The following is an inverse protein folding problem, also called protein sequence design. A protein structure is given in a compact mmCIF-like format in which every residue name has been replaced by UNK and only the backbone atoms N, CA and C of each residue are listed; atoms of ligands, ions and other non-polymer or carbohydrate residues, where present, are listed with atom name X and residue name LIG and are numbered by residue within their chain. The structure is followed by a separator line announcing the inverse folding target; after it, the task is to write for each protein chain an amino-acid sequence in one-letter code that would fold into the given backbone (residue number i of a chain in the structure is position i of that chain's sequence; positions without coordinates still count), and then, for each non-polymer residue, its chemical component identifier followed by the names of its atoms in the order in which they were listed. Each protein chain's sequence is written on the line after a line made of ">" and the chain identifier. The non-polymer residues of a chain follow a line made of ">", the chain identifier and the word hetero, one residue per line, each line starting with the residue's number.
data_IF_606352737416
#
_entry.id   IF_606352737416
#
_cell.length_a   1.000
_cell.length_b   1.000
_cell.length_c   1.000
_cell.angle_alpha   90.00
_cell.angle_beta   90.00
_cell.angle_gamma   90.00
#
_symmetry.space_group_name_H-M   'P 1'
#
loop_
_entity.id
_entity.type
_entity.pdbx_description
1 polymer ?
2 non-polymer ?
3 non-polymer ?
4 water ?
#
# COMPACT_ATOMS: atom_id res chain seq x y z
N UNK A 1 -2.28 6.05 18.24
CA UNK A 1 -3.43 5.39 17.64
C UNK A 1 -3.33 3.88 17.60
N UNK A 2 -4.28 3.25 16.91
CA UNK A 2 -4.27 1.81 16.72
C UNK A 2 -3.46 1.45 15.49
N UNK A 3 -2.49 0.54 15.66
CA UNK A 3 -1.71 0.10 14.51
C UNK A 3 -2.60 -0.56 13.46
N UNK A 4 -3.57 -1.35 13.90
CA UNK A 4 -4.42 -2.05 12.95
C UNK A 4 -5.37 -1.09 12.24
N UNK A 5 -5.99 -0.18 12.98
CA UNK A 5 -6.88 0.78 12.33
C UNK A 5 -6.10 1.70 11.39
N UNK A 6 -4.88 2.06 11.78
CA UNK A 6 -4.04 2.85 10.89
C UNK A 6 -3.74 2.08 9.61
N UNK A 7 -3.52 0.77 9.73
CA UNK A 7 -3.32 -0.05 8.53
C UNK A 7 -4.57 -0.03 7.66
N UNK A 8 -5.74 -0.22 8.26
CA UNK A 8 -6.96 -0.24 7.45
C UNK A 8 -7.15 1.08 6.72
N UNK A 9 -6.93 2.19 7.42
CA UNK A 9 -7.04 3.50 6.78
C UNK A 9 -6.07 3.61 5.60
N UNK A 10 -4.79 3.27 5.81
CA UNK A 10 -3.80 3.31 4.74
C UNK A 10 -4.19 2.43 3.57
N UNK A 11 -4.73 1.23 3.86
CA UNK A 11 -5.08 0.29 2.82
C UNK A 11 -6.17 0.82 1.90
N UNK A 12 -6.90 1.85 2.33
CA UNK A 12 -8.01 2.37 1.57
C UNK A 12 -7.63 3.60 0.75
N UNK A 13 -6.46 4.17 0.99
CA UNK A 13 -6.09 5.40 0.29
C UNK A 13 -5.89 5.16 -1.20
N UNK A 14 -5.44 3.96 -1.60
CA UNK A 14 -5.19 3.69 -3.01
C UNK A 14 -6.42 3.83 -3.89
N UNK A 15 -7.61 3.60 -3.34
CA UNK A 15 -8.82 3.79 -4.16
C UNK A 15 -9.00 5.25 -4.54
N UNK A 16 -8.67 6.17 -3.63
CA UNK A 16 -8.71 7.57 -3.98
C UNK A 16 -7.62 7.96 -4.96
N UNK A 17 -6.41 7.40 -4.80
CA UNK A 17 -5.36 7.66 -5.75
C UNK A 17 -5.74 7.14 -7.14
N UNK A 18 -6.47 6.02 -7.22
CA UNK A 18 -6.88 5.52 -8.52
C UNK A 18 -7.87 6.47 -9.20
N UNK A 19 -8.85 6.97 -8.44
CA UNK A 19 -9.75 7.99 -8.99
C UNK A 19 -9.00 9.26 -9.34
N UNK A 20 -8.00 9.63 -8.55
CA UNK A 20 -7.20 10.80 -8.89
C UNK A 20 -6.46 10.59 -10.20
N UNK A 21 -6.02 9.36 -10.49
CA UNK A 21 -5.28 9.15 -11.74
C UNK A 21 -6.16 9.42 -12.95
N UNK A 22 -7.46 9.10 -12.87
CA UNK A 22 -8.37 9.44 -13.95
C UNK A 22 -8.49 10.95 -14.09
N UNK A 23 -8.57 11.65 -12.96
CA UNK A 23 -8.62 13.12 -13.00
C UNK A 23 -7.34 13.69 -13.60
N UNK A 24 -6.17 13.09 -13.30
CA UNK A 24 -4.93 13.57 -13.91
C UNK A 24 -4.95 13.46 -15.42
N UNK A 25 -5.62 12.44 -15.95
CA UNK A 25 -5.75 12.31 -17.39
C UNK A 25 -6.58 13.45 -17.97
N UNK A 26 -7.67 13.80 -17.31
CA UNK A 26 -8.47 14.94 -17.75
C UNK A 26 -7.64 16.22 -17.75
N UNK A 27 -6.88 16.45 -16.68
CA UNK A 27 -6.10 17.70 -16.61
C UNK A 27 -5.06 17.71 -17.73
N UNK A 28 -4.39 16.59 -17.96
CA UNK A 28 -3.36 16.54 -19.00
C UNK A 28 -3.95 16.79 -20.39
N UNK A 29 -5.13 16.22 -20.66
CA UNK A 29 -5.77 16.44 -21.95
C UNK A 29 -6.05 17.92 -22.16
N UNK A 30 -6.65 18.56 -21.16
CA UNK A 30 -7.03 19.96 -21.28
C UNK A 30 -5.82 20.88 -21.28
N UNK A 31 -4.75 20.53 -20.56
CA UNK A 31 -3.56 21.38 -20.59
C UNK A 31 -3.05 21.51 -22.01
N UNK A 32 -3.04 20.41 -22.75
CA UNK A 32 -2.53 20.42 -24.12
C UNK A 32 -3.41 21.23 -25.06
N UNK A 33 -4.71 21.34 -24.77
CA UNK A 33 -5.59 22.08 -25.66
C UNK A 33 -5.90 23.50 -25.18
N UNK A 34 -5.41 23.89 -24.00
CA UNK A 34 -5.66 25.22 -23.48
C UNK A 34 -7.07 25.43 -22.98
N UNK A 35 -7.76 24.37 -22.58
CA UNK A 35 -9.14 24.45 -22.16
C UNK A 35 -9.24 24.36 -20.64
N UNK A 36 -10.46 24.53 -20.12
CA UNK A 36 -10.72 24.33 -18.70
C UNK A 36 -10.08 23.02 -18.26
N UNK A 37 -9.34 23.06 -17.15
CA UNK A 37 -8.57 21.88 -16.79
C UNK A 37 -9.43 20.74 -16.28
N UNK A 38 -10.70 21.02 -15.96
CA UNK A 38 -11.70 19.98 -15.71
C UNK A 38 -12.59 19.71 -16.92
N UNK A 39 -12.16 20.11 -18.12
CA UNK A 39 -12.99 19.92 -19.31
C UNK A 39 -13.29 18.45 -19.55
N UNK A 40 -14.56 18.12 -19.74
CA UNK A 40 -15.01 16.76 -19.96
C UNK A 40 -15.04 15.89 -18.71
N UNK A 41 -14.63 16.41 -17.56
CA UNK A 41 -14.47 15.58 -16.37
C UNK A 41 -15.81 15.25 -15.73
N UNK A 42 -16.02 13.97 -15.39
CA UNK A 42 -17.18 13.53 -14.63
C UNK A 42 -16.75 13.18 -13.21
N UNK A 43 -17.04 14.00 -12.21
CA UNK A 43 -16.59 13.70 -10.86
C UNK A 43 -17.20 12.39 -10.36
N UNK A 44 -16.40 11.52 -9.75
CA UNK A 44 -16.91 10.22 -9.33
C UNK A 44 -17.94 10.33 -8.22
N UNK A 45 -18.88 9.39 -8.23
CA UNK A 45 -19.83 9.28 -7.13
C UNK A 45 -19.11 8.91 -5.83
N UNK A 46 -19.67 9.38 -4.71
CA UNK A 46 -19.12 9.02 -3.41
C UNK A 46 -19.12 7.52 -3.21
N UNK A 47 -18.03 7.00 -2.65
CA UNK A 47 -17.90 5.57 -2.36
C UNK A 47 -17.65 5.37 -0.86
N UNK A 48 -17.49 4.10 -0.47
CA UNK A 48 -17.25 3.77 0.94
C UNK A 48 -16.05 4.52 1.48
N UNK A 49 -15.02 4.70 0.64
CA UNK A 49 -13.74 5.22 1.09
C UNK A 49 -13.40 6.60 0.56
N UNK A 50 -14.00 7.02 -0.55
CA UNK A 50 -13.66 8.29 -1.20
C UNK A 50 -14.92 9.13 -1.30
N UNK A 51 -14.93 10.29 -0.64
CA UNK A 51 -16.10 11.14 -0.70
C UNK A 51 -16.16 11.91 -2.00
N UNK A 52 -15.03 12.39 -2.50
CA UNK A 52 -15.04 13.17 -3.73
C UNK A 52 -13.62 13.25 -4.29
N UNK A 53 -13.55 13.47 -5.60
CA UNK A 53 -12.32 13.81 -6.31
C UNK A 53 -12.66 14.99 -7.21
N UNK A 54 -12.10 16.15 -6.89
CA UNK A 54 -12.47 17.39 -7.55
C UNK A 54 -11.27 18.00 -8.26
N UNK A 55 -11.51 18.60 -9.42
CA UNK A 55 -10.49 19.34 -10.17
C UNK A 55 -10.80 20.82 -10.09
N UNK A 56 -9.79 21.61 -9.75
CA UNK A 56 -9.87 23.07 -9.92
C UNK A 56 -9.64 23.36 -11.39
N UNK A 57 -10.68 23.85 -12.10
CA UNK A 57 -10.55 24.07 -13.53
C UNK A 57 -9.57 25.16 -13.91
N UNK A 58 -9.16 26.00 -12.97
CA UNK A 58 -8.20 27.06 -13.29
C UNK A 58 -6.75 26.57 -13.19
N UNK A 59 -6.43 25.75 -12.18
CA UNK A 59 -5.07 25.32 -11.90
C UNK A 59 -4.80 23.85 -12.23
N UNK A 60 -5.85 23.04 -12.35
CA UNK A 60 -5.68 21.62 -12.51
C UNK A 60 -5.36 20.88 -11.23
N UNK A 61 -5.33 21.56 -10.08
CA UNK A 61 -5.10 20.84 -8.82
C UNK A 61 -6.26 19.92 -8.52
N UNK A 62 -5.95 18.72 -8.04
CA UNK A 62 -6.93 17.69 -7.73
C UNK A 62 -7.00 17.53 -6.23
N UNK A 63 -8.20 17.58 -5.67
CA UNK A 63 -8.40 17.34 -4.25
C UNK A 63 -9.16 16.03 -4.08
N UNK A 64 -8.54 15.08 -3.37
CA UNK A 64 -9.14 13.79 -3.03
C UNK A 64 -9.58 13.87 -1.57
N UNK A 65 -10.88 13.71 -1.33
CA UNK A 65 -11.42 13.76 0.03
C UNK A 65 -11.84 12.35 0.42
N UNK A 66 -11.28 11.84 1.50
CA UNK A 66 -11.62 10.49 1.95
C UNK A 66 -12.73 10.52 2.98
N UNK A 67 -13.42 9.38 3.11
CA UNK A 67 -14.47 9.25 4.12
C UNK A 67 -13.88 8.92 5.48
N UNK A 68 -14.76 8.83 6.49
CA UNK A 68 -14.34 8.47 7.84
C UNK A 68 -13.81 7.05 7.93
N UNK A 69 -13.98 6.22 6.89
CA UNK A 69 -13.28 4.94 6.87
C UNK A 69 -11.77 5.12 6.79
N UNK A 70 -11.32 6.32 6.42
CA UNK A 70 -9.90 6.67 6.40
C UNK A 70 -9.55 7.64 7.52
N UNK A 71 -10.24 8.78 7.59
CA UNK A 71 -9.89 9.78 8.59
C UNK A 71 -11.08 10.71 8.82
N UNK A 72 -10.99 11.47 9.91
CA UNK A 72 -12.06 12.36 10.30
C UNK A 72 -12.25 13.49 9.29
N UNK A 73 -13.50 13.94 9.15
CA UNK A 73 -13.80 15.08 8.30
C UNK A 73 -12.97 16.28 8.73
N UNK A 74 -12.44 17.01 7.75
CA UNK A 74 -11.54 18.11 8.04
C UNK A 74 -10.09 17.72 8.17
N UNK A 75 -9.78 16.43 8.29
CA UNK A 75 -8.42 15.92 8.25
C UNK A 75 -8.35 14.78 7.25
N UNK A 76 -8.83 15.04 6.02
CA UNK A 76 -9.13 13.93 5.11
C UNK A 76 -8.77 14.18 3.64
N UNK A 77 -7.99 15.20 3.30
CA UNK A 77 -7.71 15.43 1.87
C UNK A 77 -6.24 15.23 1.51
N UNK A 78 -6.05 14.73 0.29
CA UNK A 78 -4.77 14.80 -0.43
C UNK A 78 -4.96 15.75 -1.59
N UNK A 79 -3.90 16.48 -1.94
CA UNK A 79 -3.94 17.39 -3.09
C UNK A 79 -2.84 16.99 -4.06
N UNK A 80 -3.20 16.84 -5.33
CA UNK A 80 -2.25 16.55 -6.40
C UNK A 80 -2.11 17.81 -7.24
N UNK A 81 -0.88 18.29 -7.40
CA UNK A 81 -0.60 19.57 -8.07
C UNK A 81 0.14 19.30 -9.37
N UNK A 82 -0.36 19.77 -10.51
CA UNK A 82 0.36 19.62 -11.78
C UNK A 82 1.20 20.85 -12.10
N UNK A 83 2.28 20.61 -12.85
CA UNK A 83 3.14 21.70 -13.29
C UNK A 83 3.85 21.31 -14.57
N UNK A 84 4.48 22.28 -15.20
CA UNK A 84 5.27 22.07 -16.40
C UNK A 84 6.56 22.87 -16.28
N UNK A 85 7.60 22.50 -17.03
CA UNK A 85 8.83 23.30 -16.99
C UNK A 85 8.59 24.68 -17.60
N UNK A 86 9.40 25.65 -17.15
CA UNK A 86 9.23 27.01 -17.66
C UNK A 86 9.72 27.14 -19.10
N UNK A 87 10.66 26.31 -19.51
CA UNK A 87 11.24 26.35 -20.84
C UNK A 87 11.31 24.94 -21.42
N UNK A 88 11.14 24.83 -22.73
CA UNK A 88 11.29 23.53 -23.39
C UNK A 88 12.74 23.07 -23.37
N UNK A 89 13.69 24.00 -23.40
CA UNK A 89 15.12 23.71 -23.48
C UNK A 89 15.79 24.27 -22.24
N UNK A 90 16.41 23.38 -21.46
CA UNK A 90 17.14 23.69 -20.23
C UNK A 90 16.31 24.58 -19.31
N UNK A 91 15.24 24.04 -18.74
CA UNK A 91 14.39 24.85 -17.85
C UNK A 91 15.13 25.25 -16.58
N UNK A 92 14.61 26.28 -15.93
CA UNK A 92 15.17 26.76 -14.67
C UNK A 92 14.16 26.71 -13.55
N UNK A 93 12.93 26.30 -13.83
CA UNK A 93 11.86 26.32 -12.86
C UNK A 93 10.68 25.53 -13.43
N UNK A 94 9.72 25.29 -12.57
CA UNK A 94 8.43 24.74 -12.98
C UNK A 94 7.38 25.82 -12.79
N UNK A 95 6.35 25.77 -13.62
CA UNK A 95 5.26 26.74 -13.56
C UNK A 95 3.93 26.03 -13.37
N UNK A 96 2.95 26.66 -12.73
CA UNK A 96 1.63 26.05 -12.65
C UNK A 96 0.96 25.99 -14.02
N UNK A 97 -0.05 25.13 -14.10
CA UNK A 97 -0.98 25.20 -15.21
C UNK A 97 -1.94 26.36 -15.00
N UNK A 98 -2.44 26.92 -16.10
CA UNK A 98 -3.41 27.99 -16.03
C UNK A 98 -4.40 27.82 -17.15
N UNK A 99 -5.69 27.71 -16.81
CA UNK A 99 -6.76 27.69 -17.79
C UNK A 99 -6.55 28.73 -18.88
N UNK A 100 -6.59 28.26 -20.12
CA UNK A 100 -6.48 29.14 -21.28
C UNK A 100 -5.08 29.24 -21.84
N UNK A 101 -4.08 28.77 -21.11
CA UNK A 101 -2.70 28.80 -21.57
C UNK A 101 -2.32 27.40 -22.01
N UNK A 102 -2.17 27.22 -23.33
CA UNK A 102 -1.73 25.94 -23.84
C UNK A 102 -0.39 25.59 -23.24
N UNK A 103 -0.38 24.37 -22.73
CA UNK A 103 0.85 23.84 -22.10
C UNK A 103 1.15 22.49 -22.73
N UNK A 104 2.12 22.50 -23.65
CA UNK A 104 2.56 21.27 -24.30
C UNK A 104 3.56 20.53 -23.43
N UNK A 105 3.71 19.22 -23.70
CA UNK A 105 4.74 18.41 -23.08
C UNK A 105 4.27 17.62 -21.87
N UNK A 106 5.25 17.10 -21.14
CA UNK A 106 4.97 16.23 -20.00
C UNK A 106 4.60 17.05 -18.76
N UNK A 107 3.48 16.69 -18.16
CA UNK A 107 3.01 17.32 -16.94
C UNK A 107 3.56 16.55 -15.76
N UNK A 108 4.17 17.26 -14.80
CA UNK A 108 4.63 16.64 -13.56
C UNK A 108 3.54 16.78 -12.51
N UNK A 109 3.42 15.75 -11.67
CA UNK A 109 2.44 15.74 -10.59
C UNK A 109 3.15 15.59 -9.25
N UNK A 110 2.69 16.34 -8.25
CA UNK A 110 3.22 16.21 -6.90
C UNK A 110 2.07 16.06 -5.92
N UNK A 111 2.18 15.10 -5.01
CA UNK A 111 1.16 14.82 -4.02
C UNK A 111 1.51 15.52 -2.71
N UNK A 112 0.48 16.05 -2.04
CA UNK A 112 0.65 16.71 -0.75
C UNK A 112 -0.33 16.12 0.26
N UNK A 113 0.18 15.73 1.41
CA UNK A 113 -0.59 15.44 2.61
C UNK A 113 -0.37 16.58 3.61
N UNK A 114 -1.05 16.49 4.75
CA UNK A 114 -0.85 17.49 5.79
C UNK A 114 0.62 17.53 6.20
N UNK A 115 1.12 18.72 6.48
CA UNK A 115 2.47 18.89 6.94
C UNK A 115 3.51 19.06 5.85
N UNK A 116 3.18 18.74 4.61
CA UNK A 116 4.13 18.97 3.50
C UNK A 116 3.96 20.42 3.03
N UNK A 117 4.84 21.30 3.50
CA UNK A 117 4.68 22.73 3.25
C UNK A 117 5.64 23.26 2.18
N UNK A 118 6.36 22.38 1.52
CA UNK A 118 7.23 22.76 0.43
C UNK A 118 7.23 21.66 -0.61
N UNK A 119 7.39 22.07 -1.86
CA UNK A 119 7.57 21.11 -2.94
C UNK A 119 8.98 20.53 -2.88
N UNK A 120 9.10 19.23 -3.18
CA UNK A 120 10.41 18.58 -3.26
C UNK A 120 10.62 17.94 -4.63
N UNK A 121 9.96 18.43 -5.67
CA UNK A 121 10.18 17.92 -7.00
C UNK A 121 11.64 18.10 -7.42
N UNK A 122 12.18 17.22 -8.26
CA UNK A 122 13.59 17.32 -8.65
C UNK A 122 13.87 18.48 -9.59
N UNK A 123 15.14 18.67 -9.94
CA UNK A 123 15.50 19.69 -10.93
C UNK A 123 14.57 19.57 -12.13
N UNK A 124 14.09 20.71 -12.69
CA UNK A 124 14.50 22.10 -12.45
C UNK A 124 13.92 22.79 -11.24
N UNK A 125 13.23 22.09 -10.34
CA UNK A 125 13.00 22.64 -9.02
C UNK A 125 11.57 22.50 -8.54
N UNK A 126 11.20 23.35 -7.59
CA UNK A 126 9.93 23.24 -6.89
C UNK A 126 8.75 23.46 -7.82
N UNK A 127 7.71 22.65 -7.62
CA UNK A 127 6.43 22.92 -8.24
C UNK A 127 5.57 23.78 -7.32
N UNK A 128 4.37 24.12 -7.78
CA UNK A 128 3.47 24.94 -6.96
C UNK A 128 2.97 24.20 -5.74
N UNK A 129 2.49 24.97 -4.75
CA UNK A 129 1.87 24.41 -3.56
C UNK A 129 0.36 24.30 -3.72
N UNK A 130 -0.28 23.41 -2.95
CA UNK A 130 -1.75 23.37 -2.94
C UNK A 130 -2.35 24.75 -2.66
N UNK A 131 -3.39 25.08 -3.40
CA UNK A 131 -4.13 26.31 -3.15
C UNK A 131 -4.70 26.33 -1.74
N UNK A 132 -5.25 25.20 -1.31
CA UNK A 132 -5.65 24.96 0.06
C UNK A 132 -4.89 23.74 0.56
N UNK A 133 -4.26 23.88 1.73
CA UNK A 133 -3.42 22.81 2.24
C UNK A 133 -4.18 21.50 2.33
N UNK A 134 -3.48 20.42 2.04
CA UNK A 134 -4.01 19.09 2.27
C UNK A 134 -4.16 18.85 3.76
N UNK A 135 -5.17 18.06 4.14
CA UNK A 135 -5.44 17.84 5.55
C UNK A 135 -5.34 16.38 5.99
N UNK A 136 -5.15 15.43 5.09
CA UNK A 136 -4.97 14.04 5.51
C UNK A 136 -3.64 13.88 6.24
N UNK A 137 -3.63 13.32 7.44
CA UNK A 137 -2.35 13.13 8.15
C UNK A 137 -1.37 12.30 7.33
N UNK A 138 -0.09 12.73 7.35
CA UNK A 138 0.94 12.09 6.54
C UNK A 138 1.06 10.60 6.81
N UNK A 139 0.78 10.15 8.03
CA UNK A 139 0.92 8.72 8.38
C UNK A 139 -0.02 7.81 7.56
N UNK A 140 -1.04 8.41 6.96
CA UNK A 140 -1.97 7.63 6.15
C UNK A 140 -1.62 7.64 4.67
N UNK A 141 -0.62 8.40 4.28
CA UNK A 141 -0.36 8.69 2.89
C UNK A 141 0.91 8.02 2.40
N UNK A 142 1.03 7.83 1.08
CA UNK A 142 2.30 7.35 0.52
C UNK A 142 3.44 8.30 0.86
N UNK A 143 4.66 7.74 0.84
CA UNK A 143 5.86 8.50 1.19
C UNK A 143 5.95 9.80 0.40
N UNK A 144 5.65 9.75 -0.91
CA UNK A 144 5.85 10.92 -1.75
C UNK A 144 4.90 12.06 -1.40
N UNK A 145 3.88 11.81 -0.58
CA UNK A 145 2.96 12.87 -0.15
C UNK A 145 3.39 13.51 1.16
N UNK A 146 4.29 12.84 1.90
CA UNK A 146 4.65 13.30 3.24
C UNK A 146 5.66 14.43 3.20
N UNK A 147 6.49 14.48 2.18
CA UNK A 147 7.53 15.50 2.08
C UNK A 147 7.87 15.66 0.61
N UNK B 2 -6.28 -40.70 9.05
CA UNK B 2 -7.28 -40.50 10.13
C UNK B 2 -7.93 -39.14 9.90
N UNK B 3 -9.14 -39.10 9.35
CA UNK B 3 -9.73 -37.79 8.99
C UNK B 3 -9.82 -36.88 10.21
N UNK B 4 -10.35 -37.42 11.31
CA UNK B 4 -10.47 -36.57 12.49
C UNK B 4 -9.11 -36.11 12.98
N UNK B 5 -8.16 -37.04 13.13
CA UNK B 5 -6.87 -36.62 13.66
C UNK B 5 -6.15 -35.67 12.70
N UNK B 6 -6.36 -35.81 11.38
CA UNK B 6 -5.83 -34.82 10.45
C UNK B 6 -6.48 -33.47 10.67
N UNK B 7 -7.80 -33.45 10.83
CA UNK B 7 -8.51 -32.21 11.12
C UNK B 7 -8.01 -31.58 12.41
N UNK B 8 -7.78 -32.41 13.43
CA UNK B 8 -7.33 -31.89 14.70
C UNK B 8 -5.97 -31.20 14.54
N UNK B 9 -5.07 -31.84 13.79
CA UNK B 9 -3.78 -31.21 13.51
C UNK B 9 -3.97 -29.87 12.78
N UNK B 10 -4.85 -29.85 11.78
CA UNK B 10 -5.09 -28.60 11.06
C UNK B 10 -5.70 -27.53 11.95
N UNK B 11 -6.56 -27.94 12.90
CA UNK B 11 -7.18 -26.98 13.80
C UNK B 11 -6.14 -26.36 14.73
N UNK B 12 -5.20 -27.17 15.23
CA UNK B 12 -4.13 -26.67 16.07
C UNK B 12 -3.20 -25.77 15.28
N UNK B 13 -2.95 -26.12 14.01
CA UNK B 13 -2.14 -25.27 13.14
C UNK B 13 -2.83 -23.94 12.92
N UNK B 14 -4.16 -23.96 12.73
CA UNK B 14 -4.89 -22.71 12.57
C UNK B 14 -4.80 -21.80 13.78
N UNK B 15 -4.80 -22.38 14.97
CA UNK B 15 -4.61 -21.59 16.18
C UNK B 15 -3.23 -20.94 16.18
N UNK B 16 -2.22 -21.65 15.67
CA UNK B 16 -0.90 -21.07 15.56
C UNK B 16 -0.83 -19.93 14.56
N UNK B 17 -1.47 -20.10 13.40
CA UNK B 17 -1.51 -19.02 12.42
C UNK B 17 -2.19 -17.79 12.99
N UNK B 18 -3.23 -17.99 13.82
CA UNK B 18 -3.87 -16.85 14.46
C UNK B 18 -2.96 -16.16 15.46
N UNK B 19 -2.07 -16.93 16.10
CA UNK B 19 -1.10 -16.35 17.02
C UNK B 19 -0.14 -15.41 16.30
N UNK B 20 0.09 -15.63 15.01
CA UNK B 20 0.98 -14.80 14.22
C UNK B 20 0.33 -13.52 13.73
N UNK B 21 -0.93 -13.27 14.09
CA UNK B 21 -1.58 -12.04 13.63
C UNK B 21 -0.83 -10.80 14.11
N UNK B 22 -0.30 -10.83 15.34
CA UNK B 22 0.44 -9.65 15.82
C UNK B 22 1.76 -9.48 15.08
N UNK B 23 2.36 -10.58 14.61
CA UNK B 23 3.56 -10.45 13.78
C UNK B 23 3.21 -9.81 12.43
N UNK B 24 2.05 -10.16 11.87
CA UNK B 24 1.64 -9.58 10.57
C UNK B 24 1.43 -8.08 10.75
N UNK B 25 0.85 -7.70 11.89
CA UNK B 25 0.64 -6.29 12.16
C UNK B 25 1.95 -5.54 12.36
N UNK B 26 2.92 -6.15 13.05
CA UNK B 26 4.22 -5.52 13.20
C UNK B 26 4.87 -5.27 11.85
N UNK B 27 4.78 -6.24 10.95
CA UNK B 27 5.34 -6.08 9.61
C UNK B 27 4.70 -4.90 8.90
N UNK B 28 3.37 -4.84 8.91
CA UNK B 28 2.66 -3.75 8.24
C UNK B 28 3.00 -2.40 8.85
N UNK B 29 3.07 -2.32 10.18
CA UNK B 29 3.39 -1.04 10.81
C UNK B 29 4.78 -0.58 10.45
N UNK B 30 5.75 -1.51 10.42
CA UNK B 30 7.12 -1.16 10.06
C UNK B 30 7.26 -0.83 8.58
N UNK B 31 6.53 -1.55 7.71
CA UNK B 31 6.59 -1.27 6.28
C UNK B 31 6.15 0.15 5.98
N UNK B 32 5.15 0.64 6.71
CA UNK B 32 4.62 1.98 6.46
C UNK B 32 5.57 3.08 6.92
N UNK B 33 6.50 2.75 7.81
CA UNK B 33 7.51 3.70 8.28
C UNK B 33 8.87 3.47 7.64
N UNK B 34 9.05 2.38 6.89
CA UNK B 34 10.33 2.09 6.27
C UNK B 34 11.36 1.50 7.21
N UNK B 35 10.93 0.94 8.34
CA UNK B 35 11.87 0.47 9.35
C UNK B 35 12.00 -1.05 9.22
N UNK B 36 12.93 -1.61 10.02
CA UNK B 36 13.11 -3.04 10.10
C UNK B 36 11.76 -3.74 10.30
N UNK B 37 11.48 -4.73 9.45
CA UNK B 37 10.14 -5.30 9.42
C UNK B 37 9.85 -6.17 10.62
N UNK B 38 10.88 -6.59 11.36
CA UNK B 38 10.69 -7.21 12.66
C UNK B 38 10.78 -6.22 13.81
N UNK B 39 10.90 -4.92 13.51
CA UNK B 39 11.06 -3.91 14.54
C UNK B 39 9.97 -3.90 15.59
N UNK B 40 10.35 -3.91 16.86
CA UNK B 40 9.42 -3.81 17.97
C UNK B 40 8.67 -5.08 18.29
N UNK B 41 8.91 -6.16 17.56
CA UNK B 41 8.18 -7.40 17.73
C UNK B 41 8.90 -8.31 18.72
N UNK B 42 8.19 -8.73 19.78
CA UNK B 42 8.75 -9.71 20.70
C UNK B 42 8.14 -11.07 20.39
N UNK B 43 8.90 -12.01 19.83
CA UNK B 43 8.31 -13.29 19.47
C UNK B 43 7.73 -13.99 20.68
N UNK B 44 6.66 -14.76 20.51
CA UNK B 44 6.04 -15.42 21.66
C UNK B 44 6.89 -16.58 22.17
N UNK B 45 6.73 -16.86 23.46
CA UNK B 45 7.26 -18.11 23.97
C UNK B 45 6.44 -19.27 23.42
N UNK B 46 7.01 -20.46 23.52
CA UNK B 46 6.32 -21.63 23.00
C UNK B 46 4.99 -21.84 23.72
N UNK B 47 4.05 -22.44 22.98
CA UNK B 47 2.75 -22.83 23.58
C UNK B 47 2.63 -24.35 23.32
N UNK B 48 1.47 -24.91 23.62
CA UNK B 48 1.23 -26.33 23.35
C UNK B 48 1.34 -26.65 21.86
N UNK B 49 0.93 -25.71 21.00
CA UNK B 49 0.92 -25.94 19.57
C UNK B 49 2.09 -25.30 18.83
N UNK B 50 2.55 -24.14 19.28
CA UNK B 50 3.50 -23.33 18.54
C UNK B 50 4.82 -23.27 19.28
N UNK B 51 5.90 -23.61 18.58
CA UNK B 51 7.23 -23.53 19.12
C UNK B 51 7.82 -22.13 18.99
N UNK B 52 7.62 -21.48 17.84
CA UNK B 52 8.17 -20.14 17.62
C UNK B 52 7.47 -19.46 16.46
N UNK B 53 7.51 -18.13 16.49
CA UNK B 53 7.11 -17.27 15.38
C UNK B 53 8.27 -16.32 15.14
N UNK B 54 8.72 -16.21 13.89
CA UNK B 54 9.89 -15.40 13.58
C UNK B 54 9.62 -14.56 12.34
N UNK B 55 10.04 -13.30 12.40
CA UNK B 55 9.91 -12.35 11.29
C UNK B 55 11.28 -12.12 10.68
N UNK B 56 11.38 -12.24 9.36
CA UNK B 56 12.59 -11.80 8.67
C UNK B 56 12.50 -10.27 8.51
N UNK B 57 13.47 -9.56 9.10
CA UNK B 57 13.39 -8.10 9.10
C UNK B 57 13.60 -7.46 7.75
N UNK B 58 14.11 -8.20 6.77
CA UNK B 58 14.37 -7.65 5.45
C UNK B 58 13.16 -7.82 4.54
N UNK B 59 12.50 -8.98 4.60
CA UNK B 59 11.41 -9.32 3.69
C UNK B 59 10.04 -9.31 4.33
N UNK B 60 9.97 -9.36 5.66
CA UNK B 60 8.71 -9.47 6.35
C UNK B 60 8.09 -10.84 6.35
N UNK B 61 8.77 -11.86 5.81
CA UNK B 61 8.23 -13.22 5.85
C UNK B 61 8.22 -13.74 7.27
N UNK B 62 7.12 -14.39 7.64
CA UNK B 62 6.93 -14.93 8.98
C UNK B 62 7.02 -16.45 8.92
N UNK B 63 7.88 -17.02 9.75
CA UNK B 63 7.99 -18.48 9.87
C UNK B 63 7.36 -18.90 11.19
N UNK B 64 6.37 -19.79 11.11
CA UNK B 64 5.70 -20.33 12.28
C UNK B 64 6.12 -21.80 12.40
N UNK B 65 6.73 -22.14 13.53
CA UNK B 65 7.17 -23.50 13.82
C UNK B 65 6.25 -24.13 14.86
N UNK B 66 5.77 -25.34 14.58
CA UNK B 66 4.80 -26.00 15.44
C UNK B 66 5.48 -27.09 16.26
N UNK B 67 4.89 -27.40 17.41
CA UNK B 67 5.47 -28.36 18.34
C UNK B 67 5.25 -29.79 17.83
N UNK B 68 5.87 -30.74 18.52
CA UNK B 68 5.81 -32.13 18.08
C UNK B 68 4.41 -32.71 18.17
N UNK B 69 3.53 -32.13 19.00
CA UNK B 69 2.18 -32.66 19.06
C UNK B 69 1.39 -32.33 17.80
N UNK B 70 1.91 -31.46 16.94
CA UNK B 70 1.34 -31.22 15.63
C UNK B 70 2.09 -31.98 14.54
N UNK B 71 3.41 -31.88 14.53
CA UNK B 71 4.19 -32.50 13.46
C UNK B 71 5.62 -32.72 13.95
N UNK B 72 6.29 -33.68 13.32
CA UNK B 72 7.66 -34.02 13.70
C UNK B 72 8.60 -32.86 13.45
N UNK B 73 9.66 -32.78 14.27
CA UNK B 73 10.65 -31.74 14.12
C UNK B 73 11.30 -31.79 12.75
N UNK B 74 11.55 -30.62 12.17
CA UNK B 74 12.07 -30.53 10.82
C UNK B 74 11.03 -30.63 9.72
N UNK B 75 9.80 -31.02 10.04
CA UNK B 75 8.69 -31.00 9.09
C UNK B 75 7.53 -30.25 9.75
N UNK B 76 7.80 -29.02 10.20
CA UNK B 76 6.90 -28.39 11.15
C UNK B 76 6.69 -26.90 10.94
N UNK B 77 7.09 -26.31 9.82
CA UNK B 77 6.93 -24.87 9.63
C UNK B 77 5.95 -24.52 8.53
N UNK B 78 5.28 -23.37 8.71
CA UNK B 78 4.55 -22.68 7.67
C UNK B 78 5.24 -21.33 7.44
N UNK B 79 5.16 -20.81 6.22
CA UNK B 79 5.74 -19.50 5.92
C UNK B 79 4.63 -18.59 5.40
N UNK B 80 4.52 -17.40 5.97
CA UNK B 80 3.58 -16.37 5.54
C UNK B 80 4.37 -15.28 4.83
N UNK B 81 4.04 -15.03 3.57
CA UNK B 81 4.79 -14.11 2.72
C UNK B 81 3.95 -12.88 2.47
N UNK B 82 4.43 -11.68 2.83
CA UNK B 82 3.68 -10.47 2.51
C UNK B 82 4.12 -9.85 1.19
N UNK B 83 3.15 -9.18 0.56
CA UNK B 83 3.44 -8.45 -0.67
C UNK B 83 2.54 -7.23 -0.75
N UNK B 84 2.92 -6.30 -1.63
CA UNK B 84 2.26 -5.02 -1.79
C UNK B 84 2.04 -4.74 -3.27
N UNK B 85 1.16 -3.81 -3.61
CA UNK B 85 0.97 -3.46 -5.02
C UNK B 85 2.21 -2.83 -5.61
N UNK B 86 2.44 -3.08 -6.92
CA UNK B 86 3.46 -2.35 -7.63
C UNK B 86 3.14 -0.87 -7.68
N UNK B 87 1.86 -0.53 -7.78
CA UNK B 87 1.39 0.85 -7.68
C UNK B 87 0.05 0.82 -6.99
N UNK B 88 -0.18 1.79 -6.09
CA UNK B 88 -1.39 1.79 -5.27
C UNK B 88 -2.64 2.06 -6.11
N UNK B 89 -2.51 2.87 -7.16
CA UNK B 89 -3.62 3.21 -8.02
C UNK B 89 -3.69 2.17 -9.15
N UNK B 90 -4.71 1.31 -9.09
CA UNK B 90 -4.89 0.21 -10.04
C UNK B 90 -3.64 -0.66 -10.10
N UNK B 91 -3.40 -1.49 -9.08
CA UNK B 91 -2.22 -2.36 -9.10
C UNK B 91 -2.22 -3.29 -10.31
N UNK B 92 -1.04 -3.47 -10.90
CA UNK B 92 -0.87 -4.39 -12.01
C UNK B 92 0.01 -5.57 -11.68
N UNK B 93 0.52 -5.65 -10.45
CA UNK B 93 1.37 -6.75 -10.02
C UNK B 93 1.53 -6.65 -8.51
N UNK B 94 2.18 -7.66 -7.93
CA UNK B 94 2.55 -7.68 -6.52
C UNK B 94 4.06 -7.66 -6.40
N UNK B 95 4.57 -6.94 -5.40
CA UNK B 95 6.00 -6.88 -5.16
C UNK B 95 6.29 -7.29 -3.72
N UNK B 96 7.46 -7.85 -3.44
CA UNK B 96 7.81 -8.15 -2.04
C UNK B 96 7.99 -6.89 -1.22
N UNK B 97 7.87 -7.04 0.09
CA UNK B 97 8.33 -6.00 1.00
C UNK B 97 9.85 -5.99 1.05
N UNK B 98 10.41 -4.80 1.27
CA UNK B 98 11.85 -4.63 1.36
C UNK B 98 12.15 -3.61 2.46
N UNK B 99 12.89 -4.05 3.46
CA UNK B 99 13.35 -3.17 4.54
C UNK B 99 13.90 -1.87 3.97
N UNK B 100 13.41 -0.75 4.51
CA UNK B 100 13.88 0.56 4.11
C UNK B 100 13.08 1.21 2.99
N UNK B 101 12.18 0.48 2.36
CA UNK B 101 11.30 0.98 1.32
C UNK B 101 9.89 1.10 1.90
N UNK B 102 9.39 2.32 1.99
CA UNK B 102 8.08 2.57 2.59
C UNK B 102 7.01 1.93 1.72
N UNK B 103 6.20 1.09 2.33
CA UNK B 103 5.04 0.54 1.64
C UNK B 103 3.86 0.88 2.53
N UNK B 104 3.08 1.88 2.11
CA UNK B 104 2.07 2.49 2.96
C UNK B 104 0.66 2.16 2.51
N UNK B 105 0.49 1.15 1.67
CA UNK B 105 -0.84 0.75 1.23
C UNK B 105 -1.23 -0.63 1.70
N UNK B 106 -1.99 -1.35 0.87
CA UNK B 106 -2.42 -2.69 1.22
C UNK B 106 -1.22 -3.63 1.32
N UNK B 107 -1.32 -4.59 2.24
CA UNK B 107 -0.37 -5.68 2.37
C UNK B 107 -1.16 -6.97 2.30
N UNK B 108 -0.81 -7.84 1.35
CA UNK B 108 -1.44 -9.15 1.20
C UNK B 108 -0.52 -10.22 1.76
N UNK B 109 -1.12 -11.25 2.37
CA UNK B 109 -0.36 -12.34 2.96
C UNK B 109 -0.73 -13.65 2.27
N UNK B 110 0.28 -14.43 1.91
CA UNK B 110 0.06 -15.75 1.36
C UNK B 110 0.77 -16.78 2.23
N UNK B 111 0.08 -17.88 2.52
CA UNK B 111 0.58 -18.96 3.35
C UNK B 111 1.16 -20.06 2.47
N UNK B 112 2.27 -20.64 2.91
CA UNK B 112 2.92 -21.74 2.20
C UNK B 112 3.20 -22.88 3.15
N UNK B 113 2.78 -24.08 2.75
CA UNK B 113 3.15 -25.33 3.40
C UNK B 113 4.11 -26.09 2.48
N UNK B 114 4.56 -27.25 2.93
CA UNK B 114 5.47 -28.03 2.10
C UNK B 114 4.79 -28.38 0.77
N UNK B 115 5.56 -28.28 -0.32
CA UNK B 115 5.07 -28.65 -1.63
C UNK B 115 4.37 -27.56 -2.40
N UNK B 116 4.11 -26.41 -1.77
CA UNK B 116 3.52 -25.28 -2.47
C UNK B 116 4.66 -24.48 -3.06
N UNK B 117 5.01 -24.78 -4.32
CA UNK B 117 6.18 -24.20 -4.95
C UNK B 117 5.84 -23.03 -5.85
N UNK B 118 4.57 -22.65 -5.94
CA UNK B 118 4.17 -21.49 -6.73
C UNK B 118 3.10 -20.74 -5.95
N UNK B 119 3.06 -19.42 -6.17
CA UNK B 119 2.02 -18.60 -5.55
C UNK B 119 0.68 -18.87 -6.25
N UNK B 120 -0.40 -18.81 -5.46
CA UNK B 120 -1.74 -18.96 -6.00
C UNK B 120 -2.58 -17.71 -5.80
N UNK B 121 -1.94 -16.57 -5.54
CA UNK B 121 -2.70 -15.35 -5.31
C UNK B 121 -3.45 -14.97 -6.59
N UNK B 122 -4.61 -14.30 -6.45
CA UNK B 122 -5.36 -13.89 -7.63
C UNK B 122 -4.82 -12.61 -8.24
N UNK B 123 -5.58 -12.06 -9.18
CA UNK B 123 -5.21 -10.80 -9.82
C UNK B 123 -4.92 -9.75 -8.74
N UNK B 124 -3.88 -8.92 -8.93
CA UNK B 124 -3.07 -8.77 -10.15
C UNK B 124 -1.99 -9.82 -10.38
N UNK B 125 -1.83 -10.88 -9.60
CA UNK B 125 -0.94 -11.94 -10.02
C UNK B 125 -0.20 -12.59 -8.87
N UNK B 126 0.86 -13.32 -9.22
CA UNK B 126 1.61 -14.10 -8.25
C UNK B 126 2.31 -13.20 -7.24
N UNK B 127 2.36 -13.67 -5.98
CA UNK B 127 3.17 -13.04 -4.97
C UNK B 127 4.53 -13.71 -4.88
N UNK B 128 5.40 -13.19 -4.01
CA UNK B 128 6.71 -13.81 -3.84
C UNK B 128 6.62 -15.16 -3.12
N UNK B 129 7.69 -15.95 -3.27
CA UNK B 129 7.78 -17.26 -2.66
C UNK B 129 8.60 -17.23 -1.38
N UNK B 130 8.40 -18.21 -0.49
CA UNK B 130 9.22 -18.29 0.73
C UNK B 130 10.71 -18.31 0.44
N UNK B 131 11.47 -17.58 1.25
CA UNK B 131 12.92 -17.59 1.14
C UNK B 131 13.46 -18.99 1.38
N UNK B 132 12.91 -19.69 2.36
CA UNK B 132 13.20 -21.08 2.63
C UNK B 132 11.86 -21.81 2.64
N UNK B 133 11.80 -22.96 1.97
CA UNK B 133 10.55 -23.69 1.83
C UNK B 133 9.96 -24.03 3.19
N UNK B 134 8.63 -23.97 3.28
CA UNK B 134 7.94 -24.46 4.46
C UNK B 134 8.06 -25.98 4.53
N UNK B 135 8.04 -26.51 5.76
CA UNK B 135 8.25 -27.94 5.93
C UNK B 135 7.07 -28.68 6.53
N UNK B 136 6.02 -28.00 6.97
CA UNK B 136 4.84 -28.69 7.48
C UNK B 136 4.13 -29.39 6.32
N UNK B 137 3.85 -30.68 6.43
CA UNK B 137 3.16 -31.38 5.35
C UNK B 137 1.80 -30.74 5.04
N UNK B 138 1.45 -30.77 3.75
CA UNK B 138 0.23 -30.12 3.29
C UNK B 138 -1.01 -30.64 4.03
N UNK B 139 -1.06 -31.93 4.36
CA UNK B 139 -2.29 -32.45 4.96
C UNK B 139 -2.52 -31.88 6.35
N UNK B 140 -1.50 -31.33 7.00
CA UNK B 140 -1.67 -30.75 8.33
C UNK B 140 -1.91 -29.26 8.27
N UNK B 141 -1.93 -28.67 7.09
CA UNK B 141 -2.08 -27.25 6.86
C UNK B 141 -3.46 -26.94 6.32
N UNK B 142 -3.99 -25.75 6.62
CA UNK B 142 -5.24 -25.32 5.98
C UNK B 142 -5.10 -25.29 4.46
N UNK B 143 -6.24 -25.46 3.79
CA UNK B 143 -6.24 -25.55 2.33
C UNK B 143 -5.53 -24.38 1.66
N UNK B 144 -5.66 -23.17 2.23
CA UNK B 144 -5.07 -22.00 1.60
C UNK B 144 -3.55 -21.97 1.66
N UNK B 145 -2.92 -22.89 2.39
CA UNK B 145 -1.47 -23.00 2.44
C UNK B 145 -0.92 -23.99 1.43
N UNK B 146 -1.78 -24.62 0.63
CA UNK B 146 -1.40 -25.77 -0.17
C UNK B 146 -1.29 -25.41 -1.64
N UNK B 147 -0.49 -26.20 -2.34
CA UNK B 147 -0.49 -26.23 -3.81
C UNK B 147 -1.87 -26.58 -4.34
#
# INVERSE_FOLDING_TARGET
>A
GSAYQDYLARSRVGEGLALASSARLAVADNAASGTSLDGGYSPPAATRNVESVAIDGVTGQITVAFTTRVAAAGTNTLVLVPSAPDKADTPTARVPLKKGTIQAGTIAWECFAAGKDASSLPAPGAGPLPSNAATLPAKYAPAECRA
>B
GSAYQDYLARSRVGEGLALASSARLAVADNAASGTSLDGGYSPPAATRNVESVAIDGVTGQITVAFTTRVAAAGTNTLVLVPSAPDKADTPTARVPLKKGTIQAGTIAWECFAAGKDASSLPAPGAGPLPSNAATLPAKYAPAECRA
#
